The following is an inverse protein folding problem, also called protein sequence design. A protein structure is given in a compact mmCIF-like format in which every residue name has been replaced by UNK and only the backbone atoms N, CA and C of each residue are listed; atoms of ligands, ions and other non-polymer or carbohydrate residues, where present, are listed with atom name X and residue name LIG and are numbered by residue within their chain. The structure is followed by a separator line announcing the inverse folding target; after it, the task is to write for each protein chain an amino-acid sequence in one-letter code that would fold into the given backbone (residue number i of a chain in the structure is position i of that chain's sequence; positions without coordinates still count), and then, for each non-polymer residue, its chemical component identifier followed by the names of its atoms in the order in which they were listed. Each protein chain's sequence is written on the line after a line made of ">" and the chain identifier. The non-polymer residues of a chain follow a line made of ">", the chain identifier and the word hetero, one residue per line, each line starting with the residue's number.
data_IF_141618120321
#
_entry.id   IF_141618120321
#
_cell.length_a   1.000
_cell.length_b   1.000
_cell.length_c   1.000
_cell.angle_alpha   90.00
_cell.angle_beta   90.00
_cell.angle_gamma   90.00
#
_symmetry.space_group_name_H-M   'P 1'
#
loop_
_entity.id
_entity.type
_entity.pdbx_description
1 polymer ?
#
# COMPACT_ATOMS: atom_id res chain seq x y z
N UNK A 1 -5.89 -23.66 -4.54
CA UNK A 1 -6.21 -22.40 -4.64
C UNK A 1 -5.36 -21.45 -4.43
N UNK A 2 -4.14 -20.92 -5.55
CA UNK A 2 -3.41 -20.19 -4.69
C UNK A 2 -3.97 -19.07 -3.94
N UNK A 3 -3.55 -18.10 -2.57
CA UNK A 3 -4.11 -17.37 -2.18
C UNK A 3 -2.77 -16.30 -2.11
N UNK A 4 -3.17 -15.24 -2.32
CA UNK A 4 -2.00 -13.33 -1.94
C UNK A 4 -2.85 -12.99 -1.07
N UNK A 5 -2.17 -12.37 -0.53
CA UNK A 5 -2.79 -11.39 0.87
C UNK A 5 -2.02 -10.31 1.12
N UNK A 6 -2.96 -8.85 1.22
CA UNK A 6 -1.93 -7.76 1.51
C UNK A 6 -2.93 -7.66 2.86
N UNK A 7 -2.05 -6.96 3.81
CA UNK A 7 -2.82 -6.01 5.18
C UNK A 7 -3.74 -5.08 5.06
N UNK A 8 -4.45 -4.42 5.73
CA UNK A 8 -5.33 -3.21 6.46
C UNK A 8 -4.32 -2.74 7.62
N UNK A 9 -5.51 -1.38 8.34
CA UNK A 9 -4.21 -0.82 9.45
C UNK A 9 -4.94 -1.78 10.40
N UNK A 10 -5.67 -3.17 10.44
CA UNK A 10 -6.14 -4.21 11.81
C UNK A 10 -5.20 -5.00 12.02
N UNK A 11 -4.74 -5.32 10.48
CA UNK A 11 -3.55 -5.85 10.13
C UNK A 11 -1.93 -5.56 10.76
N UNK A 12 -2.25 -4.26 10.28
CA UNK A 12 -0.55 -3.36 10.64
C UNK A 12 -0.19 -3.23 11.85
N UNK A 13 -1.15 -2.40 12.66
CA UNK A 13 -1.54 -1.37 13.65
C UNK A 13 -2.78 -1.27 14.24
N UNK A 14 -2.99 -0.69 14.51
CA UNK A 14 -4.49 -0.11 15.52
C UNK A 14 -5.46 0.77 14.86
N UNK A 15 -6.09 1.16 14.79
CA UNK A 15 -7.54 2.11 13.84
C UNK A 15 -6.71 2.73 12.82
N UNK A 16 -6.86 3.09 11.68
CA UNK A 16 -6.30 3.85 10.73
C UNK A 16 -4.47 4.19 11.00
N UNK A 17 -4.41 3.05 11.50
CA UNK A 17 -2.43 3.34 11.82
C UNK A 17 -1.64 3.56 10.54
N UNK A 18 -0.54 3.85 10.32
CA UNK A 18 -0.03 3.96 8.99
C UNK A 18 1.62 4.29 9.29
N UNK A 19 2.32 3.97 8.76
CA UNK A 19 3.77 3.87 8.83
C UNK A 19 4.48 5.14 8.77
N UNK A 20 5.74 5.49 8.12
CA UNK A 20 5.97 6.81 7.57
C UNK A 20 6.86 6.43 6.88
N UNK A 21 7.16 7.36 5.76
CA UNK A 21 8.35 7.42 4.57
C UNK A 21 9.77 6.57 4.98
N UNK A 22 10.07 6.83 6.65
CA UNK A 22 11.27 5.98 7.08
C UNK A 22 10.94 5.02 6.79
N UNK A 23 12.28 3.80 6.88
CA UNK A 23 12.17 2.67 6.66
C UNK A 23 11.70 2.07 7.99
N UNK A 24 12.08 2.37 8.99
CA UNK A 24 11.75 1.60 10.41
C UNK A 24 11.37 2.74 11.74
N UNK A 25 10.49 3.59 10.94
CA UNK A 25 9.61 4.68 11.94
C UNK A 25 8.46 4.48 11.42
N UNK A 26 7.62 4.10 12.07
CA UNK A 26 7.11 3.67 13.82
C UNK A 26 8.36 2.27 13.99
N UNK A 27 9.30 1.84 14.85
CA UNK A 27 10.09 1.00 14.92
C UNK A 27 9.26 -0.01 14.47
N UNK A 28 8.07 -0.63 15.43
CA UNK A 28 7.16 -1.68 15.41
C UNK A 28 6.86 -1.83 13.54
N UNK A 29 6.85 -1.13 12.62
CA UNK A 29 6.50 -1.33 11.07
C UNK A 29 6.89 -2.64 10.72
N UNK A 30 8.50 -2.27 11.04
CA UNK A 30 9.51 -3.86 10.57
C UNK A 30 8.88 -4.81 11.33
N UNK A 31 8.68 -4.86 12.56
CA UNK A 31 7.75 -6.26 13.26
C UNK A 31 6.62 -6.86 12.39
N UNK A 32 6.24 -5.75 12.48
CA UNK A 32 4.62 -6.10 11.76
C UNK A 32 5.24 -6.85 10.14
N UNK A 33 5.60 -6.35 9.40
CA UNK A 33 6.50 -6.65 8.54
C UNK A 33 6.96 -8.46 8.48
N UNK A 34 8.02 -8.32 9.73
CA UNK A 34 8.49 -9.77 9.57
C UNK A 34 7.49 -10.42 10.16
N UNK A 35 6.81 -10.58 10.45
CA UNK A 35 5.32 -11.13 11.26
C UNK A 35 4.26 -11.79 10.08
N UNK A 36 4.03 -11.07 9.10
CA UNK A 36 2.83 -11.23 8.54
C UNK A 36 4.07 -11.86 7.13
N UNK A 37 5.11 -11.79 7.38
CA UNK A 37 6.10 -12.85 6.42
C UNK A 37 5.93 -14.24 6.84
N UNK A 38 5.43 -14.19 8.00
CA UNK A 38 5.27 -15.63 8.61
C UNK A 38 4.08 -16.37 8.19
N UNK A 39 3.21 -15.65 8.93
CA UNK A 39 1.55 -16.28 8.07
C UNK A 39 1.62 -16.44 6.46
N UNK A 40 2.15 -15.56 5.50
CA UNK A 40 1.98 -15.65 4.11
C UNK A 40 3.31 -15.56 3.66
N UNK A 41 3.15 -16.69 2.15
CA UNK A 41 4.37 -16.83 1.32
C UNK A 41 3.86 -16.55 -0.04
N UNK A 42 3.54 -14.72 0.11
CA UNK A 42 3.57 -14.31 -0.88
C UNK A 42 4.87 -13.87 -2.11
N UNK A 43 4.93 -13.67 -2.88
CA UNK A 43 5.81 -13.86 -4.22
C UNK A 43 6.83 -13.06 -3.76
N UNK A 44 6.68 -11.79 -3.18
CA UNK A 44 7.82 -10.67 -2.86
C UNK A 44 7.12 -9.99 -1.39
N UNK A 45 7.77 -8.95 -1.07
CA UNK A 45 7.95 -8.15 0.19
C UNK A 45 8.59 -7.29 -0.33
N UNK A 46 8.07 -6.02 -1.26
CA UNK A 46 8.39 -4.90 -1.38
C UNK A 46 9.94 -5.13 -2.49
N UNK A 47 10.73 -4.00 -2.63
CA UNK A 47 11.93 -4.04 -4.07
C UNK A 47 12.68 -4.45 -3.79
N UNK A 48 12.92 -5.89 -3.43
CA UNK A 48 14.05 -6.56 -3.99
C UNK A 48 15.51 -6.44 -2.87
N UNK A 49 14.61 -5.92 -1.52
CA UNK A 49 15.85 -5.60 -0.31
C UNK A 49 16.43 -4.09 -0.17
N UNK A 50 15.82 -3.42 -1.41
CA UNK A 50 16.27 -2.17 -0.93
C UNK A 50 15.70 -1.03 -0.10
N UNK A 51 13.45 -1.82 -0.24
CA UNK A 51 12.69 -0.98 0.21
C UNK A 51 11.75 -2.03 1.00
N UNK A 52 11.84 -2.45 1.78
CA UNK A 52 10.41 -3.14 2.56
C UNK A 52 9.10 -2.91 2.44
N UNK A 53 8.33 -4.04 2.23
CA UNK A 53 6.88 -3.65 2.82
C UNK A 53 6.09 -4.43 1.89
N UNK A 54 4.74 -4.77 2.04
CA UNK A 54 3.83 -5.26 1.48
C UNK A 54 3.34 -5.11 0.09
N UNK A 55 4.14 -4.79 -1.06
CA UNK A 55 3.86 -4.90 -1.94
C UNK A 55 4.68 -5.47 -3.27
N UNK A 56 3.96 -5.96 -4.26
CA UNK A 56 4.51 -7.38 -5.17
C UNK A 56 3.34 -7.17 -6.48
N UNK A 57 3.68 -7.66 -7.29
CA UNK A 57 3.06 -7.63 -8.99
C UNK A 57 3.53 -9.37 -8.54
N UNK A 58 2.54 -10.22 -8.94
CA UNK A 58 2.07 -11.33 -10.11
C UNK A 58 1.41 -11.18 -10.90
N UNK A 59 1.51 -12.50 -12.02
CA UNK A 59 0.90 -12.28 -13.50
C UNK A 59 0.50 -13.81 -13.36
N UNK A 60 -1.03 -13.99 -14.26
CA UNK A 60 -1.81 -15.07 -14.60
C UNK A 60 -1.94 -14.57 -15.94
N UNK A 61 -1.14 -15.88 -16.81
CA UNK A 61 -1.89 -15.44 -18.22
C UNK A 61 -1.49 -13.75 -18.34
N UNK A 62 -3.08 -13.08 -19.38
CA UNK A 62 -2.62 -11.58 -19.91
C UNK A 62 -2.87 -10.77 -18.88
N UNK A 63 -2.98 -11.29 -17.02
CA UNK A 63 -3.58 -10.31 -16.32
C UNK A 63 -2.11 -10.15 -15.45
N UNK A 64 -1.99 -8.77 -15.28
CA UNK A 64 -0.82 -8.58 -13.95
C UNK A 64 -1.51 -7.76 -12.65
N UNK A 65 -1.48 -8.40 -11.86
CA UNK A 65 -2.29 -7.84 -10.26
C UNK A 65 -0.85 -7.52 -9.70
N UNK A 66 -0.86 -6.00 -9.36
CA UNK A 66 -0.09 -5.22 -8.56
C UNK A 66 -0.74 -5.15 -7.05
N UNK A 67 0.10 -5.99 -6.43
CA UNK A 67 -0.48 -5.22 -4.84
C UNK A 67 -0.07 -4.39 -4.04
N UNK A 68 -0.69 -3.87 -3.57
CA UNK A 68 -0.60 -2.09 -2.75
C UNK A 68 -0.41 -2.27 -1.27
N UNK A 69 1.03 -2.25 -1.11
CA UNK A 69 0.88 -1.69 0.40
C UNK A 69 0.38 -0.11 0.72
N UNK A 70 -0.95 0.05 1.76
CA UNK A 70 -1.57 1.73 1.89
C UNK A 70 -0.78 1.82 3.35
N UNK A 71 -0.48 1.24 4.17
CA UNK A 71 -0.35 1.14 5.36
C UNK A 71 1.62 1.71 5.65
N UNK A 72 2.68 0.83 5.17
CA UNK A 72 4.14 1.29 5.62
C UNK A 72 4.35 2.38 5.30
N UNK A 73 4.39 2.77 4.12
CA UNK A 73 5.09 4.06 3.85
C UNK A 73 4.01 5.31 3.38
N UNK A 74 3.17 5.28 3.88
CA UNK A 74 1.69 6.02 3.75
C UNK A 74 1.93 7.56 4.48
N UNK A 75 2.08 8.46 3.45
CA UNK A 75 2.29 9.82 3.92
C UNK A 75 0.84 10.71 4.42
N UNK A 76 0.47 11.26 5.41
CA UNK A 76 -0.71 11.68 6.02
C UNK A 76 -0.93 13.86 5.24
N UNK A 77 -1.89 14.00 5.19
CA UNK A 77 -1.74 15.38 5.81
C UNK A 77 -1.89 15.88 7.27
N UNK A 78 -1.77 17.39 7.25
CA UNK A 78 -2.43 17.64 8.48
C UNK A 78 -3.74 18.01 8.73
N UNK A 79 -4.35 17.71 9.88
CA UNK A 79 -5.52 17.74 10.16
C UNK A 79 -6.51 19.22 9.30
N UNK A 80 -7.43 18.54 8.13
CA UNK A 80 -8.62 19.79 7.75
C UNK A 80 -7.93 20.55 5.93
N UNK A 81 -6.47 19.94 5.67
CA UNK A 81 -6.12 19.58 4.55
C UNK A 81 -7.05 18.31 3.75
N UNK A 82 -7.52 18.61 2.54
CA UNK A 82 -8.15 17.74 1.79
C UNK A 82 -7.25 17.76 0.16
N UNK A 83 -7.02 16.77 -0.22
CA UNK A 83 -5.75 16.83 -1.12
C UNK A 83 -4.66 17.66 -1.01
N UNK A 84 -3.67 16.99 0.33
CA UNK A 84 -2.40 17.87 0.17
C UNK A 84 -1.69 17.24 -1.17
N UNK A 85 -0.86 18.40 -1.59
CA UNK A 85 -0.08 18.52 -2.99
C UNK A 85 1.48 17.56 -2.05
N UNK A 86 2.09 16.81 -3.06
CA UNK A 86 3.41 16.64 -1.88
C UNK A 86 3.13 15.15 -1.56
N UNK A 87 2.17 14.54 -0.79
CA UNK A 87 2.03 13.49 0.13
C UNK A 87 1.61 12.41 -1.20
N UNK A 88 1.58 10.97 -0.35
CA UNK A 88 1.78 9.70 -1.59
C UNK A 88 1.13 8.35 -0.34
N UNK A 89 -0.41 7.80 -0.84
CA UNK A 89 -0.84 6.73 -0.16
C UNK A 89 0.13 5.29 -0.21
N UNK A 90 1.51 5.41 -1.10
CA UNK A 90 2.54 5.03 -1.16
C UNK A 90 3.75 4.83 -0.35
N UNK A 91 3.86 5.93 -0.34
CA UNK A 91 5.38 6.78 -0.32
C UNK A 91 5.89 6.74 -1.70
N UNK A 92 7.10 7.58 -1.66
CA UNK A 92 7.87 7.56 -3.21
C UNK A 92 8.40 6.40 -3.94
N UNK A 93 9.20 5.58 -3.15
CA UNK A 93 9.78 4.25 -3.55
C UNK A 93 8.82 3.35 -3.82
N UNK A 94 7.70 2.65 -3.07
CA UNK A 94 6.11 2.09 -3.91
C UNK A 94 5.70 3.02 -4.91
N UNK A 95 5.67 4.14 -5.33
CA UNK A 95 4.88 4.92 -6.32
C UNK A 95 5.56 4.51 -6.99
N UNK A 96 7.16 4.85 -7.27
CA UNK A 96 8.58 4.88 -8.30
C UNK A 96 7.89 3.55 -8.91
N UNK A 97 8.26 2.14 -8.21
CA UNK A 97 8.21 0.92 -8.19
C UNK A 97 6.74 0.77 -9.34
N UNK A 98 5.55 1.32 -8.52
CA UNK A 98 4.48 1.09 -9.34
C UNK A 98 4.45 1.86 -10.99
N UNK A 99 4.70 2.84 -10.98
CA UNK A 99 4.64 3.41 -12.26
C UNK A 99 6.14 2.85 -13.16
N UNK A 100 7.21 2.32 -12.71
CA UNK A 100 7.76 1.26 -13.66
C UNK A 100 7.51 0.19 -14.17
N UNK A 101 6.57 -0.83 -13.09
CA UNK A 101 5.69 -1.98 -13.30
C UNK A 101 4.82 -1.89 -14.14
N UNK A 102 4.09 -0.60 -14.19
CA UNK A 102 2.65 -0.52 -14.82
C UNK A 102 3.59 0.10 -16.46
N UNK A 103 4.37 0.33 -16.44
CA UNK A 103 4.92 1.26 -18.00
C UNK A 103 5.78 -0.26 -18.75
N UNK A 104 5.94 -1.34 -17.81
CA UNK A 104 7.15 -2.57 -18.47
C UNK A 104 5.60 -3.07 -18.48
N UNK A 105 4.70 -3.18 -17.92
CA UNK A 105 3.97 -4.44 -17.80
C UNK A 105 3.17 -4.15 -19.81
N UNK A 106 2.86 -5.64 -20.19
CA UNK A 106 2.74 -5.70 -21.66
C UNK A 106 1.00 -6.37 -21.58
N UNK A 107 0.39 -6.85 -19.75
CA UNK A 107 -0.37 -7.77 -20.19
C UNK A 107 -1.97 -6.63 -20.31
N UNK A 108 -2.46 -7.51 -21.23
CA UNK A 108 -4.04 -7.08 -21.53
C UNK A 108 -4.83 -5.81 -20.20
N UNK A 109 -5.19 -6.96 -19.36
CA UNK A 109 -5.31 -6.35 -18.09
C UNK A 109 -4.08 -5.80 -17.05
N UNK A 110 -4.51 -4.99 -16.15
CA UNK A 110 -3.69 -4.28 -15.38
C UNK A 110 -4.51 -4.27 -13.93
N UNK A 111 -4.61 -4.83 -13.30
CA UNK A 111 -5.36 -4.58 -11.91
C UNK A 111 -4.55 -4.26 -10.39
N UNK A 112 -5.06 -3.45 -10.20
CA UNK A 112 -4.47 -2.61 -8.66
C UNK A 112 -5.29 -3.28 -7.40
N UNK A 113 -4.39 -4.08 -6.60
CA UNK A 113 -5.32 -4.20 -6.11
C UNK A 113 -4.97 -3.76 -4.10
N UNK A 114 -6.04 -2.91 -3.56
CA UNK A 114 -5.88 -2.02 -2.49
C UNK A 114 -6.33 -2.03 -0.98
N UNK A 115 -5.93 -1.89 -0.17
CA UNK A 115 -6.99 -2.29 0.81
C UNK A 115 -7.83 -0.85 1.61
N UNK A 116 -7.19 0.00 0.72
CA UNK A 116 -7.75 1.33 0.96
C UNK A 116 -8.83 1.88 -0.38
N UNK A 117 -9.93 2.18 0.05
CA UNK A 117 -10.91 2.62 -1.18
C UNK A 117 -10.21 3.83 -2.33
N UNK A 118 -10.59 3.74 -3.16
CA UNK A 118 -10.29 4.82 -4.59
C UNK A 118 -10.97 6.09 -4.87
N UNK A 119 -12.70 5.71 -5.07
CA UNK A 119 -13.69 6.34 -5.40
C UNK A 119 -13.96 6.93 -4.26
N UNK A 120 -14.15 8.64 -5.12
CA UNK A 120 -14.86 9.83 -4.62
C UNK A 120 -16.05 8.66 -3.96
N UNK A 121 -16.43 9.31 -2.74
CA UNK A 121 -17.31 8.88 -2.19
C UNK A 121 -17.57 7.23 -1.23
N UNK A 122 -16.75 7.07 -0.85
CA UNK A 122 -16.45 5.25 -1.12
C UNK A 122 -16.47 5.36 0.45
N UNK A 123 -16.57 6.52 1.51
CA UNK A 123 -16.76 6.47 2.79
C UNK A 123 -17.71 8.04 2.80
N UNK A 124 -18.56 8.00 3.84
CA UNK A 124 -19.79 9.17 3.70
C UNK A 124 -18.12 10.17 4.77
N UNK A 125 -18.36 11.64 4.18
CA UNK A 125 -17.33 12.55 4.51
C UNK A 125 -17.63 12.98 5.84
N UNK A 126 -16.62 11.93 7.09
CA UNK A 126 -16.59 11.87 8.06
C UNK A 126 -15.78 12.53 8.54
N UNK A 127 -15.99 13.81 9.18
CA UNK A 127 -15.17 14.61 9.89
C UNK A 127 -13.66 13.76 10.55
N UNK A 128 -12.38 14.03 9.97
CA UNK A 128 -11.43 13.35 10.55
C UNK A 128 -11.17 12.04 10.20
N UNK A 129 -11.93 11.36 9.27
CA UNK A 129 -11.67 9.73 8.52
C UNK A 129 -11.11 10.10 7.64
N UNK A 130 -9.34 9.59 7.69
CA UNK A 130 -8.78 9.96 6.06
C UNK A 130 -8.38 9.09 5.42
N UNK A 131 -9.26 7.77 6.12
CA UNK A 131 -8.84 6.46 5.56
C UNK A 131 -9.45 6.05 4.03
N UNK A 132 -8.91 6.71 3.56
CA UNK A 132 -9.44 7.10 1.57
C UNK A 132 -8.30 6.85 0.93
N UNK A 133 -7.81 7.31 -0.63
CA UNK A 133 -7.08 7.63 -1.42
C UNK A 133 -7.45 9.76 -1.20
N UNK A 134 -8.70 9.87 -1.38
CA UNK A 134 -8.65 11.32 -1.61
C UNK A 134 -8.40 11.69 0.08
N UNK A 135 -8.34 10.82 1.03
CA UNK A 135 -8.09 11.41 2.45
C UNK A 135 -6.45 11.37 2.70
N UNK A 136 -5.49 11.00 2.01
CA UNK A 136 -4.05 11.11 2.13
C UNK A 136 -3.34 12.44 2.60
#
# INVERSE_FOLDING_TARGET
>A
MPIFAIWDDHDFGDNDDYGTPALDSPQWKVDALALFQKQWVNPGYGDEGKWPGLFFKHNIGSVDFFFLDCRYYREVSEEGQSYPTGRTMLGSQQLAWLQRELLQSKADFKVLISSVPWALEAKPPLEGKRDTWPGI
#
